data_IF_716212291932
#
_entry.id   IF_716212291932
#
_cell.length_a   1.000
_cell.length_b   1.000
_cell.length_c   1.000
_cell.angle_alpha   90.00
_cell.angle_beta   90.00
_cell.angle_gamma   90.00
#
_symmetry.space_group_name_H-M   'P 1'
#
loop_
_entity.id
_entity.type
_entity.pdbx_description
1 polymer ?
#
# COMPACT_ATOMS: atom_id res chain seq x y z
N UNK A 1 14.80 -5.14 -3.65
CA UNK A 1 14.14 -6.86 -3.84
C UNK A 1 13.30 -6.98 -2.78
N UNK A 2 13.82 -7.30 -1.35
CA UNK A 2 12.39 -7.33 -0.56
C UNK A 2 11.28 -6.85 -0.76
N UNK A 3 11.08 -5.35 -0.43
CA UNK A 3 10.13 -4.71 -0.82
C UNK A 3 9.22 -5.22 -2.13
N UNK A 4 9.70 -5.33 -2.65
CA UNK A 4 9.02 -6.16 -4.68
C UNK A 4 8.44 -7.75 -4.35
N UNK A 5 9.65 -8.41 -3.67
CA UNK A 5 9.06 -9.83 -2.96
C UNK A 5 7.55 -9.38 -1.52
N UNK A 6 7.76 -8.65 -1.19
CA UNK A 6 6.75 -8.29 -0.02
C UNK A 6 5.67 -8.08 -0.41
N UNK A 7 5.55 -7.21 -1.59
CA UNK A 7 4.23 -6.82 -2.74
C UNK A 7 4.00 -8.00 -3.55
N UNK A 8 5.04 -9.13 -4.05
CA UNK A 8 4.26 -10.12 -4.73
C UNK A 8 3.83 -11.13 -3.68
N UNK A 9 4.26 -11.36 -2.59
CA UNK A 9 3.93 -12.01 -1.75
C UNK A 9 2.36 -11.59 -1.17
N UNK A 10 1.81 -10.32 -1.34
CA UNK A 10 0.85 -9.68 -0.34
C UNK A 10 -0.41 -10.10 -1.99
N UNK A 11 -0.08 -9.72 -2.92
CA UNK A 11 -0.64 -10.30 -4.68
C UNK A 11 -0.96 -11.75 -4.53
N UNK A 12 0.09 -12.74 -4.32
CA UNK A 12 -0.09 -14.39 -3.80
C UNK A 12 -0.98 -14.49 -2.91
N UNK A 13 -1.28 -13.85 -2.00
CA UNK A 13 -2.46 -14.62 -0.80
C UNK A 13 -3.56 -14.18 -1.15
N UNK A 14 -3.39 -12.59 -1.72
CA UNK A 14 -4.84 -12.20 -2.32
C UNK A 14 -5.30 -13.17 -3.85
N UNK A 15 -4.72 -13.62 -4.92
CA UNK A 15 -4.81 -14.62 -5.76
C UNK A 15 -5.79 -15.94 -5.22
N UNK A 16 -5.03 -16.63 -4.12
CA UNK A 16 -4.76 -17.66 -3.55
C UNK A 16 -6.47 -17.55 -2.70
N UNK A 17 -6.77 -16.73 -2.04
CA UNK A 17 -7.68 -16.47 -1.56
C UNK A 17 -9.07 -16.13 -1.71
N UNK A 18 -8.96 -14.59 -2.89
CA UNK A 18 -10.04 -14.00 -3.33
C UNK A 18 -10.38 -14.86 -4.79
N UNK A 19 -9.29 -15.45 -5.18
CA UNK A 19 -9.95 -16.35 -6.88
C UNK A 19 -9.35 -17.54 -6.57
N UNK A 20 -9.15 -18.57 -5.57
CA UNK A 20 -9.03 -19.41 -5.54
C UNK A 20 -7.67 -20.31 -6.81
N UNK A 21 -6.58 -19.31 -7.38
CA UNK A 21 -5.44 -19.52 -7.94
C UNK A 21 -4.81 -20.31 -6.86
N UNK A 22 -3.71 -20.85 -8.00
CA UNK A 22 -2.29 -22.10 -7.82
C UNK A 22 -1.56 -20.50 -7.04
N UNK A 23 -0.80 -21.08 -5.92
CA UNK A 23 -0.18 -20.27 -5.30
C UNK A 23 1.12 -20.50 -5.77
N UNK A 24 2.59 -19.49 -5.45
CA UNK A 24 3.53 -20.11 -6.21
C UNK A 24 3.97 -21.46 -5.57
N UNK A 25 4.09 -21.94 -4.15
CA UNK A 25 4.23 -23.24 -4.12
C UNK A 25 3.29 -24.46 -4.42
N UNK A 26 2.10 -24.15 -4.93
CA UNK A 26 1.42 -24.84 -5.24
C UNK A 26 1.96 -25.09 -7.23
N UNK A 27 2.14 -24.08 -7.67
CA UNK A 27 2.87 -24.48 -8.88
C UNK A 27 3.96 -24.91 -9.35
N UNK A 28 5.04 -24.82 -8.00
CA UNK A 28 5.74 -25.52 -8.36
C UNK A 28 5.67 -26.97 -7.86
N UNK A 29 5.20 -27.60 -6.88
CA UNK A 29 4.21 -28.78 -6.58
C UNK A 29 3.57 -29.17 -7.64
N UNK A 30 2.92 -28.84 -8.72
CA UNK A 30 2.10 -29.66 -9.77
C UNK A 30 3.32 -29.87 -10.91
N UNK A 31 3.90 -29.05 -10.80
CA UNK A 31 5.49 -29.12 -11.85
C UNK A 31 6.61 -29.82 -11.41
N UNK A 32 6.77 -30.05 -10.38
CA UNK A 32 7.51 -31.36 -9.51
C UNK A 32 9.01 -30.42 -9.22
N UNK A 33 8.73 -29.34 -9.22
CA UNK A 33 9.84 -28.48 -9.34
C UNK A 33 10.52 -28.45 -7.91
N UNK A 34 12.32 -28.47 -7.64
CA UNK A 34 12.91 -28.68 -6.63
C UNK A 34 12.21 -29.67 -5.61
N UNK A 35 11.21 -30.55 -6.07
CA UNK A 35 10.65 -31.93 -4.75
C UNK A 35 9.76 -31.16 -4.29
N UNK A 36 8.96 -30.63 -4.32
CA UNK A 36 8.12 -29.83 -3.55
C UNK A 36 6.85 -30.32 -4.40
N UNK A 37 5.97 -31.29 -2.88
CA UNK A 37 4.48 -31.61 -3.24
C UNK A 37 3.73 -30.58 -3.45
N UNK A 38 2.78 -31.16 -4.25
CA UNK A 38 1.58 -29.68 -4.42
C UNK A 38 0.46 -29.79 -3.67
N UNK A 39 -0.23 -29.17 -2.80
CA UNK A 39 -0.92 -29.17 -1.69
C UNK A 39 -2.61 -29.40 -2.45
N UNK A 40 -2.61 -28.90 -3.91
CA UNK A 40 -4.25 -29.10 -4.18
C UNK A 40 -3.99 -29.52 -5.89
N UNK A 41 -4.71 -30.56 -6.53
CA UNK A 41 -5.02 -30.23 -7.77
C UNK A 41 -6.30 -29.67 -8.28
N UNK A 42 -5.79 -29.71 -9.88
CA UNK A 42 -7.67 -29.62 -10.13
C UNK A 42 -8.04 -28.21 -10.60
N UNK A 43 -6.98 -27.09 -10.59
CA UNK A 43 -7.00 -25.91 -11.31
C UNK A 43 -7.41 -25.79 -12.54
N UNK A 44 -8.33 -24.66 -12.90
CA UNK A 44 -9.07 -24.26 -14.26
C UNK A 44 -7.82 -23.77 -15.28
N UNK A 45 -7.71 -24.06 -16.80
CA UNK A 45 -6.26 -23.55 -17.49
C UNK A 45 -6.17 -22.00 -16.90
N UNK A 46 -7.14 -21.23 -16.98
CA UNK A 46 -6.66 -19.71 -16.86
C UNK A 46 -6.13 -19.28 -15.40
N UNK A 47 -6.61 -20.15 -14.48
CA UNK A 47 -5.54 -19.72 -12.85
C UNK A 47 -4.85 -20.44 -12.89
N UNK A 48 -4.47 -21.45 -13.54
CA UNK A 48 -2.93 -22.41 -13.66
C UNK A 48 -1.83 -21.01 -14.48
N UNK A 49 -2.51 -20.67 -15.82
CA UNK A 49 -1.66 -19.82 -16.32
C UNK A 49 -1.80 -18.39 -15.56
N UNK A 50 -2.58 -17.94 -14.39
CA UNK A 50 -2.38 -16.85 -13.62
C UNK A 50 -1.54 -17.09 -11.99
N UNK A 51 -1.02 -18.43 -11.78
CA UNK A 51 -0.26 -18.67 -11.02
C UNK A 51 1.50 -19.16 -11.53
N UNK A 52 1.34 -19.55 -12.75
CA UNK A 52 2.68 -19.20 -13.82
C UNK A 52 3.13 -18.12 -13.83
N UNK A 53 2.19 -17.42 -14.27
CA UNK A 53 2.94 -15.92 -14.39
C UNK A 53 2.87 -15.29 -12.91
N UNK A 54 2.63 -15.49 -12.02
CA UNK A 54 2.71 -15.01 -10.52
C UNK A 54 4.35 -15.40 -10.19
N UNK A 55 4.39 -16.89 -10.66
CA UNK A 55 5.82 -17.90 -10.63
C UNK A 55 7.08 -16.62 -10.76
N UNK A 56 6.94 -16.75 -12.45
CA UNK A 56 7.99 -16.24 -13.37
C UNK A 56 8.05 -14.74 -12.61
N UNK A 57 7.12 -14.28 -12.25
CA UNK A 57 7.57 -12.55 -11.59
C UNK A 57 8.11 -13.11 -10.49
N UNK A 58 8.40 -13.79 -9.97
CA UNK A 58 8.50 -13.94 -8.32
C UNK A 58 10.07 -14.11 -8.89
N UNK A 59 10.48 -15.14 -9.49
CA UNK A 59 11.66 -15.72 -9.89
C UNK A 59 12.50 -14.48 -10.83
N UNK A 60 11.37 -13.70 -11.48
CA UNK A 60 12.28 -12.95 -12.35
C UNK A 60 12.55 -11.46 -11.68
N UNK A 61 11.90 -11.20 -10.39
CA UNK A 61 12.31 -10.04 -9.08
C UNK A 61 14.02 -10.88 -8.70
N UNK A 62 14.15 -12.29 -8.27
CA UNK A 62 15.05 -12.77 -7.68
C UNK A 62 16.21 -12.52 -8.84
N UNK A 63 16.18 -12.96 -10.20
CA UNK A 63 16.90 -13.01 -11.12
C UNK A 63 17.85 -11.71 -11.59
N UNK A 64 16.51 -10.48 -11.66
CA UNK A 64 17.02 -9.08 -11.74
C UNK A 64 17.92 -8.69 -10.91
N UNK A 65 17.42 -8.77 -9.68
CA UNK A 65 18.17 -8.52 -8.24
C UNK A 65 19.56 -9.26 -8.12
N UNK A 66 20.03 -10.64 -8.75
CA UNK A 66 20.84 -11.25 -8.74
C UNK A 66 21.90 -10.54 -9.59
N UNK A 67 21.18 -10.23 -10.89
CA UNK A 67 22.21 -9.64 -12.32
C UNK A 67 22.40 -8.44 -11.71
N UNK A 68 21.43 -7.59 -11.24
CA UNK A 68 22.05 -6.28 -10.76
C UNK A 68 23.84 -6.08 -9.95
N UNK A 69 23.12 -7.10 -8.82
CA UNK A 69 24.53 -7.31 -7.68
C UNK A 69 25.83 -7.67 -8.33
N UNK A 70 25.92 -8.62 -9.42
CA UNK A 70 26.46 -9.06 -10.18
C UNK A 70 27.52 -7.72 -11.18
N UNK A 71 26.44 -7.03 -11.79
CA UNK A 71 26.83 -5.98 -12.69
C UNK A 71 27.36 -4.81 -11.60
N UNK A 72 27.62 -5.07 -10.21
CA UNK A 72 28.13 -3.83 -10.24
C UNK A 72 27.42 -2.14 -10.03
N UNK A 73 26.81 -2.31 -10.07
CA UNK A 73 25.44 -1.20 -9.90
C UNK A 73 26.32 0.11 -8.84
N UNK A 74 26.09 1.07 -9.55
CA UNK A 74 26.99 2.33 -8.55
C UNK A 74 25.69 2.11 -7.47
N UNK A 75 26.51 2.00 -6.56
CA UNK A 75 25.39 1.95 -4.70
C UNK A 75 25.11 3.23 -4.47
N UNK A 76 25.77 4.10 -5.07
CA UNK A 76 25.04 5.77 -4.75
C UNK A 76 23.96 6.11 -5.49
N UNK A 77 24.06 5.55 -6.69
CA UNK A 77 22.73 5.61 -8.18
C UNK A 77 21.72 4.87 -7.31
N UNK A 78 21.92 3.69 -7.08
CA UNK A 78 20.96 2.86 -6.83
C UNK A 78 20.22 3.44 -5.37
N UNK A 79 20.61 4.33 -4.32
CA UNK A 79 20.65 4.76 -3.36
C UNK A 79 19.36 5.60 -3.26
N UNK A 80 19.66 6.48 -4.76
CA UNK A 80 19.33 7.61 -5.07
C UNK A 80 18.20 7.50 -5.91
N UNK A 81 18.19 6.39 -6.83
CA UNK A 81 16.90 5.97 -7.37
C UNK A 81 15.35 5.37 -6.11
N UNK A 82 16.18 4.42 -5.00
CA UNK A 82 15.35 3.77 -4.17
C UNK A 82 14.82 5.46 -3.35
N UNK A 83 15.48 5.91 -3.05
CA UNK A 83 15.08 7.48 -2.62
C UNK A 83 13.63 8.46 -3.03
N UNK A 84 14.27 8.13 -4.72
CA UNK A 84 13.16 8.97 -5.10
C UNK A 84 11.68 8.01 -5.32
N UNK A 85 11.88 7.09 -5.53
CA UNK A 85 10.83 5.77 -5.40
C UNK A 85 9.90 5.90 -4.22
N UNK A 86 10.92 5.87 -2.61
CA UNK A 86 9.89 6.20 -1.52
C UNK A 86 9.32 7.45 -1.23
N UNK A 87 9.81 8.47 -1.96
CA UNK A 87 9.53 9.81 -2.28
C UNK A 87 8.17 9.41 -2.88
N UNK A 88 8.40 9.16 -3.71
CA UNK A 88 7.02 9.16 -5.00
C UNK A 88 6.21 8.29 -4.67
N UNK A 89 6.05 7.09 -3.47
CA UNK A 89 4.87 6.49 -3.05
C UNK A 89 4.58 6.49 -1.76
N UNK A 90 5.44 8.04 -0.98
CA UNK A 90 5.02 8.43 0.15
C UNK A 90 3.30 9.67 -0.63
N UNK A 91 3.84 10.19 -1.98
CA UNK A 91 2.99 10.84 -2.21
C UNK A 91 2.25 10.04 -3.05
N UNK A 92 2.20 9.42 -3.85
CA UNK A 92 1.20 8.44 -4.44
C UNK A 92 -0.31 7.73 -3.17
N UNK A 93 0.43 7.90 -1.87
CA UNK A 93 -0.44 7.44 -1.07
C UNK A 93 -1.21 8.31 -0.37
N UNK A 94 -0.50 9.41 -0.34
CA UNK A 94 -1.13 10.67 0.37
C UNK A 94 -2.82 11.13 -0.51
N UNK A 95 -2.25 11.34 -1.99
CA UNK A 95 -3.47 11.32 -2.89
C UNK A 95 -3.90 10.37 -2.72
N UNK A 96 -3.80 9.27 -3.28
CA UNK A 96 -4.81 8.06 -3.35
C UNK A 96 -5.74 8.05 -1.67
N UNK A 97 -5.23 8.39 -0.65
CA UNK A 97 -5.85 8.78 1.02
C UNK A 97 -6.69 9.70 0.34
N UNK A 98 -5.98 10.79 0.06
CA UNK A 98 -7.27 12.06 0.15
C UNK A 98 -8.26 11.72 -0.56
N UNK A 99 -7.76 11.12 -2.12
CA UNK A 99 -8.87 11.14 -3.10
C UNK A 99 -10.02 10.16 -3.10
N UNK A 100 -9.67 8.98 -2.85
CA UNK A 100 -10.22 7.96 -2.28
C UNK A 100 -11.54 7.92 -1.66
N UNK A 101 -10.72 8.61 -0.11
CA UNK A 101 -10.98 9.03 1.19
C UNK A 101 -12.41 10.21 0.98
N UNK A 102 -12.30 11.10 0.50
CA UNK A 102 -13.45 11.84 0.38
C UNK A 102 -14.37 11.64 -1.11
N UNK A 103 -14.03 10.83 -1.92
CA UNK A 103 -14.98 10.18 -2.67
C UNK A 103 -15.83 8.81 -1.77
N UNK A 104 -15.04 8.34 -1.17
CA UNK A 104 -15.95 7.37 -0.56
C UNK A 104 -17.38 8.00 0.65
N UNK A 105 -16.41 9.45 1.01
CA UNK A 105 -17.09 10.04 2.46
C UNK A 105 -18.46 10.94 1.84
N UNK A 106 -18.08 11.53 0.60
CA UNK A 106 -19.30 11.64 -0.58
C UNK A 106 -20.39 10.83 -0.43
N UNK A 107 -20.01 9.05 -1.42
CA UNK A 107 -21.07 8.73 -1.69
C UNK A 107 -21.47 7.73 -1.04
N UNK A 108 -21.08 7.72 -0.02
CA UNK A 108 -21.65 7.40 1.90
C UNK A 108 -22.60 8.32 2.37
N UNK A 109 -22.47 9.02 2.00
CA UNK A 109 -23.48 10.44 2.48
C UNK A 109 -24.83 10.35 1.58
N UNK A 110 -24.52 10.44 -0.05
CA UNK A 110 -25.29 10.06 -0.58
C UNK A 110 -26.24 9.01 -0.87
N UNK A 111 -25.44 7.79 0.06
CA UNK A 111 -26.23 6.28 0.57
C UNK A 111 -27.23 6.40 1.64
N UNK A 112 -26.62 6.90 2.61
CA UNK A 112 -27.66 7.15 3.57
C UNK A 112 -28.42 8.38 3.82
N UNK A 113 -28.31 9.56 2.91
CA UNK A 113 -29.51 10.72 2.31
C UNK A 113 -30.64 10.22 0.85
N UNK A 114 -30.30 8.55 0.98
CA UNK A 114 -30.94 7.71 -0.39
C UNK A 114 -31.02 8.73 -1.85
N UNK A 115 -30.43 9.45 -1.85
CA UNK A 115 -29.60 10.34 -3.11
C UNK A 115 -28.90 9.60 -4.25
N UNK A 116 -28.38 8.56 -4.48
CA UNK A 116 -27.62 7.88 -5.16
C UNK A 116 -28.65 7.27 -6.27
N UNK A 117 -29.41 7.02 -6.05
CA UNK A 117 -30.59 6.33 -7.13
C UNK A 117 -31.04 7.50 -8.33
N UNK A 118 -31.29 8.23 -7.26
CA UNK A 118 -31.77 9.74 -8.26
C UNK A 118 -30.84 10.13 -9.01
N UNK A 119 -29.33 10.21 -8.31
CA UNK A 119 -28.41 11.10 -9.46
C UNK A 119 -27.84 9.97 -9.96
N UNK A 120 -27.47 8.95 -10.04
CA UNK A 120 -26.77 8.13 -10.83
C UNK A 120 -27.69 7.54 -11.37
N UNK A 121 -29.11 6.69 -10.85
CA UNK A 121 -30.14 6.14 -11.50
C UNK A 121 -29.91 4.63 -11.47
N UNK A 122 -30.28 3.53 -11.30
CA UNK A 122 -30.36 2.01 -10.58
C UNK A 122 -29.32 1.27 -10.96
N UNK A 123 -28.68 1.54 -12.23
CA UNK A 123 -26.82 1.07 -12.41
C UNK A 123 -25.76 1.85 -11.52
N UNK A 124 -25.55 3.15 -11.79
CA UNK A 124 -24.80 3.54 -10.86
C UNK A 124 -25.72 3.95 -9.21
N UNK A 125 -26.47 3.51 -8.82
CA UNK A 125 -26.67 3.64 -7.36
C UNK A 125 -26.37 1.60 -7.07
N UNK A 126 -26.78 0.83 -7.67
CA UNK A 126 -26.64 -0.50 -7.54
C UNK A 126 -24.29 -0.21 -7.32
N UNK A 127 -23.81 0.17 -8.22
CA UNK A 127 -22.33 0.15 -7.91
C UNK A 127 -21.87 0.97 -6.53
N UNK A 128 -22.82 1.74 -6.47
CA UNK A 128 -22.26 2.51 -4.95
C UNK A 128 -22.54 1.90 -3.88
N UNK A 129 -23.80 1.08 -4.19
CA UNK A 129 -24.36 0.18 -3.21
C UNK A 129 -23.35 -0.68 -2.29
N UNK A 130 -22.84 -1.44 -3.06
CA UNK A 130 -21.91 -2.49 -3.28
C UNK A 130 -20.49 -2.62 -3.29
N UNK A 131 -19.58 -2.79 -2.07
CA UNK A 131 -18.15 -2.57 -1.86
C UNK A 131 -17.49 -2.96 -2.69
N UNK A 132 -17.53 -4.14 -3.13
CA UNK A 132 -16.86 -4.62 -4.10
C UNK A 132 -16.89 -3.84 -5.69
N UNK A 133 -17.91 -3.26 -5.92
CA UNK A 133 -18.33 -2.81 -7.02
C UNK A 133 -17.63 -1.17 -6.62
N UNK A 134 -18.02 -0.47 -6.36
CA UNK A 134 -17.16 0.37 -5.61
C UNK A 134 -15.48 0.92 -5.77
N UNK A 135 -14.87 -0.56 -5.17
CA UNK A 135 -13.49 -0.98 -5.32
C UNK A 135 -13.27 -0.54 -6.62
N UNK A 136 -13.41 -1.81 -7.40
CA UNK A 136 -13.27 -1.72 -8.92
C UNK A 136 -13.43 -0.79 -9.82
N UNK A 137 -14.65 0.20 -9.80
CA UNK A 137 -14.97 0.95 -10.70
C UNK A 137 -14.58 2.43 -10.07
N UNK A 138 -14.86 2.75 -8.62
CA UNK A 138 -14.15 4.36 -8.40
C UNK A 138 -12.98 3.91 -7.60
N UNK A 139 -12.15 3.30 -6.80
CA UNK A 139 -11.31 3.53 -5.99
C UNK A 139 -10.04 3.08 -6.81
N UNK A 140 -10.27 1.88 -7.52
CA UNK A 140 -8.90 1.49 -8.51
C UNK A 140 -8.69 3.07 -9.10
N UNK A 141 -9.88 3.44 -9.94
CA UNK A 141 -9.54 4.41 -10.91
C UNK A 141 -8.38 6.11 -10.38
N UNK A 142 -9.51 6.19 -9.19
CA UNK A 142 -9.26 7.15 -8.56
C UNK A 142 -7.49 6.67 -8.16
N UNK A 143 -7.30 5.91 -7.23
CA UNK A 143 -5.76 5.27 -7.17
C UNK A 143 -4.82 5.59 -8.18
N UNK A 144 -5.22 5.03 -9.55
CA UNK A 144 -4.53 5.67 -10.46
C UNK A 144 -4.13 7.07 -10.92
N UNK A 145 -5.38 8.13 -10.63
CA UNK A 145 -5.36 9.56 -10.96
C UNK A 145 -4.43 9.79 -9.76
N UNK A 146 -4.57 9.35 -8.82
CA UNK A 146 -3.34 9.88 -7.57
C UNK A 146 -2.24 9.81 -7.88
N UNK A 147 -1.37 8.49 -8.76
CA UNK A 147 -0.26 7.58 -8.59
C UNK A 147 0.11 8.67 -10.06
N UNK A 148 -0.81 9.24 -10.95
CA UNK A 148 -0.33 10.20 -12.06
C UNK A 148 -0.30 11.63 -11.06
N UNK A 149 -0.70 12.32 -10.88
CA UNK A 149 -0.75 13.25 -9.61
C UNK A 149 0.41 13.53 -8.92
N UNK A 150 0.65 12.66 -8.25
CA UNK A 150 1.98 12.15 -7.72
C UNK A 150 3.39 12.15 -8.12
N UNK A 151 3.34 12.10 -9.56
CA UNK A 151 4.42 12.20 -10.47
C UNK A 151 4.45 13.74 -10.63
N UNK A 152 3.69 14.47 -10.95
CA UNK A 152 4.11 15.78 -10.82
C UNK A 152 4.09 16.95 -9.81
N UNK A 153 3.53 16.36 -8.89
CA UNK A 153 3.38 17.25 -7.76
C UNK A 153 4.32 16.93 -6.32
N UNK A 154 5.07 16.95 -6.04
CA UNK A 154 6.29 17.25 -5.21
C UNK A 154 6.17 17.63 -3.83
N UNK A 155 5.48 18.89 -4.01
CA UNK A 155 4.76 19.31 -2.48
C UNK A 155 4.38 18.59 -1.06
N UNK A 156 4.15 17.44 -1.80
CA UNK A 156 3.12 17.27 -0.52
C UNK A 156 3.88 16.23 0.12
N UNK A 157 3.99 16.68 1.83
CA UNK A 157 4.68 15.21 2.47
C UNK A 157 3.35 14.59 3.52
N UNK A 158 3.90 14.43 4.52
CA UNK A 158 2.98 13.60 5.60
C UNK A 158 2.54 14.65 6.68
N UNK A 159 2.95 15.71 6.87
CA UNK A 159 2.26 16.53 7.19
C UNK A 159 0.51 16.98 7.07
N UNK A 160 1.00 16.86 5.88
CA UNK A 160 -0.68 16.99 5.19
C UNK A 160 -2.28 16.09 5.49
N UNK A 161 -1.15 14.42 5.74
CA UNK A 161 -2.05 13.27 6.07
C UNK A 161 -2.35 14.10 7.50
N UNK A 162 -1.49 14.64 8.76
CA UNK A 162 -1.96 14.79 9.48
C UNK A 162 -3.11 15.76 9.93
N UNK A 163 -2.73 17.01 8.70
CA UNK A 163 -3.90 18.13 8.69
C UNK A 163 -5.17 17.29 8.42
N UNK A 164 -5.10 16.60 7.58
CA UNK A 164 -6.67 15.86 7.16
C UNK A 164 -7.23 15.22 8.17
N UNK A 165 -6.34 14.44 9.55
CA UNK A 165 -7.40 14.01 10.33
C UNK A 165 -8.07 14.73 11.60
N UNK A 166 -7.07 16.02 11.18
CA UNK A 166 -7.47 17.37 12.52
C UNK A 166 -8.62 17.90 11.82
N UNK A 167 -8.33 17.92 10.41
CA UNK A 167 -9.60 18.76 9.57
C UNK A 167 -11.09 17.95 9.94
N UNK A 168 -10.75 16.52 9.94
CA UNK A 168 -11.89 15.49 9.98
C UNK A 168 -12.30 15.46 11.23
N UNK A 169 -11.41 15.10 11.81
CA UNK A 169 -12.17 15.18 13.56
C UNK A 169 -12.82 16.79 14.17
N UNK A 170 -11.90 17.68 13.31
CA UNK A 170 -12.54 19.07 13.81
C UNK A 170 -14.45 19.14 13.12
N UNK A 171 -14.85 18.42 12.15
CA UNK A 171 -16.05 18.52 11.75
C UNK A 171 -16.85 17.74 12.42
N UNK A 172 -16.19 16.64 12.53
CA UNK A 172 -16.76 16.02 13.42
C UNK A 172 -17.55 16.68 15.00
N UNK A 173 -16.90 17.32 15.37
CA UNK A 173 -16.95 18.22 16.66
C UNK A 173 -17.77 19.55 16.09
N UNK A 174 -17.34 19.92 15.13
CA UNK A 174 -18.89 21.27 14.68
C UNK A 174 -20.28 20.86 14.45
N UNK A 175 -20.09 19.52 13.73
CA UNK A 175 -21.22 19.23 13.42
C UNK A 175 -21.99 18.61 14.71
N UNK A 176 -21.44 17.91 15.46
CA UNK A 176 -22.43 17.00 16.66
C UNK A 176 -22.67 18.86 17.26
N UNK A 177 -21.72 19.40 17.64
CA UNK A 177 -22.48 20.41 18.97
C UNK A 177 -23.37 21.86 17.93
N UNK A 178 -22.63 22.10 16.78
CA UNK A 178 -23.64 23.06 16.09
C UNK A 178 -24.83 22.71 15.87
N UNK A 179 -24.69 21.38 15.27
CA UNK A 179 -25.87 21.14 14.25
C UNK A 179 -26.61 19.92 15.16
N UNK A 180 -26.38 19.25 15.92
CA UNK A 180 -26.75 18.24 17.14
C UNK A 180 -26.68 16.70 16.00
N UNK A 181 -26.07 16.70 14.96
CA UNK A 181 -25.95 15.83 14.47
C UNK A 181 -24.41 15.06 13.72
N UNK A 182 -24.43 13.89 13.74
CA UNK A 182 -22.96 12.89 13.54
C UNK A 182 -23.76 12.16 12.51
N UNK A 183 -22.68 12.12 11.23
CA UNK A 183 -22.75 11.11 10.32
C UNK A 183 -21.84 10.09 10.78
N UNK A 184 -22.33 8.86 10.75
CA UNK A 184 -21.41 7.54 10.53
C UNK A 184 -19.81 7.48 9.45
N UNK A 185 -20.51 8.18 9.01
CA UNK A 185 -19.24 7.86 8.09
C UNK A 185 -18.03 8.68 8.06
N UNK A 186 -18.67 9.82 8.87
CA UNK A 186 -17.49 10.71 8.92
C UNK A 186 -16.12 10.01 10.19
N UNK A 187 -17.24 9.39 11.04
CA UNK A 187 -16.14 8.25 11.77
C UNK A 187 -14.77 7.29 11.17
N UNK A 188 -15.25 7.02 10.32
CA UNK A 188 -14.67 5.46 9.21
C UNK A 188 -13.77 6.41 8.34
N UNK A 189 -14.07 7.96 7.91
CA UNK A 189 -13.32 8.37 7.43
C UNK A 189 -12.14 8.71 8.27
N UNK A 190 -11.86 9.42 9.16
CA UNK A 190 -10.79 9.45 10.31
C UNK A 190 -10.38 8.54 10.58
N UNK A 191 -10.62 7.41 10.83
CA UNK A 191 -10.44 5.79 11.15
C UNK A 191 -9.29 5.74 9.88
N UNK A 192 -10.04 6.14 8.72
CA UNK A 192 -9.28 5.34 7.11
C UNK A 192 -7.73 6.21 7.33
N UNK A 193 -7.94 7.81 7.35
CA UNK A 193 -6.67 8.78 7.40
C UNK A 193 -5.52 8.42 8.49
N UNK A 194 -6.25 8.16 9.61
CA UNK A 194 -5.50 7.96 10.75
C UNK A 194 -4.63 6.82 10.56
N UNK A 195 -5.38 5.88 10.04
CA UNK A 195 -4.75 4.46 9.65
C UNK A 195 -3.28 4.58 9.27
N UNK A 196 -3.84 5.37 7.79
CA UNK A 196 -2.47 5.95 7.02
C UNK A 196 -1.65 6.51 7.18
N UNK A 197 -2.07 7.96 8.16
CA UNK A 197 -1.48 8.25 8.76
C UNK A 197 -0.05 7.29 10.03
N UNK A 198 -0.60 6.65 10.67
CA UNK A 198 0.23 5.54 11.45
C UNK A 198 0.88 5.13 10.93
N UNK A 199 0.42 4.52 9.44
CA UNK A 199 1.36 3.03 8.63
C UNK A 199 2.49 4.29 7.90
N UNK A 200 2.32 5.09 7.30
CA UNK A 200 2.99 5.74 6.72
C UNK A 200 4.01 7.04 7.54
N UNK A 201 3.60 7.35 9.05
CA UNK A 201 4.29 8.44 9.37
C UNK A 201 5.58 7.20 10.22
N UNK A 202 5.73 5.82 10.33
CA UNK A 202 6.78 4.81 10.67
C UNK A 202 7.52 4.83 9.70
N UNK A 203 7.48 4.60 8.32
CA UNK A 203 8.14 4.60 7.38
C UNK A 203 8.76 6.21 7.26
N UNK A 204 8.15 6.86 6.96
CA UNK A 204 9.16 8.49 6.93
C UNK A 204 9.91 8.68 8.23
N UNK A 205 9.42 8.71 9.10
CA UNK A 205 10.29 9.02 10.61
C UNK A 205 11.64 7.81 10.66
N UNK A 206 11.61 6.87 9.70
CA UNK A 206 12.91 6.67 9.47
C UNK A 206 13.40 6.73 8.29
N UNK A 207 13.18 7.36 7.80
CA UNK A 207 13.58 7.79 6.98
C UNK A 207 15.07 9.16 6.72
N UNK A 208 13.70 9.92 7.64
CA UNK A 208 14.37 11.34 8.79
C UNK A 208 14.94 11.38 9.40
N UNK A 209 15.69 9.87 9.72
CA UNK A 209 16.36 9.59 11.03
C UNK A 209 15.33 9.95 12.50
N UNK A 210 14.42 10.39 12.46
CA UNK A 210 13.72 11.06 13.27
C UNK A 210 13.31 10.20 14.65
N UNK A 211 13.47 8.77 14.89
CA UNK A 211 13.41 7.42 15.67
C UNK A 211 14.13 8.27 17.09
N UNK A 212 14.24 8.50 18.05
CA UNK A 212 14.71 8.57 19.10
C UNK A 212 15.41 7.30 19.70
N UNK A 213 16.67 7.65 19.09
CA UNK A 213 17.84 6.39 19.25
C UNK A 213 18.06 6.81 20.80
N UNK A 214 18.31 5.67 21.68
CA UNK A 214 18.79 5.11 22.78
C UNK A 214 20.47 5.58 22.14
N UNK A 215 20.97 6.68 21.96
CA UNK A 215 22.51 6.65 21.65
C UNK A 215 23.38 6.03 22.86
N UNK A 216 23.14 6.11 24.05
CA UNK A 216 23.92 6.16 24.81
C UNK A 216 25.21 5.53 24.54
N UNK A 217 25.03 3.85 24.17
CA UNK A 217 25.68 3.11 23.55
C UNK A 217 26.36 3.02 22.19
N UNK A 218 25.79 3.86 21.28
CA UNK A 218 25.76 3.48 19.79
C UNK A 218 26.89 4.68 19.56
N UNK A 219 26.28 6.07 20.36
CA UNK A 219 27.10 7.56 19.61
C UNK A 219 28.52 7.25 20.15
N UNK A 220 29.56 6.32 21.08
CA UNK A 220 30.14 6.31 21.29
C UNK A 220 31.64 5.25 20.47
N UNK A 221 30.50 4.64 19.56
CA UNK A 221 31.42 3.33 18.93
C UNK A 221 31.85 4.18 17.58
N UNK A 222 32.98 3.16 17.09
CA UNK A 222 34.13 3.47 15.82
C UNK A 222 32.79 3.46 14.76
N UNK A 223 33.02 3.92 13.61
CA UNK A 223 32.83 4.10 12.39
C UNK A 223 32.26 2.32 11.84
N UNK A 224 33.22 2.28 11.99
CA UNK A 224 33.07 0.72 11.62
C UNK A 224 32.20 -0.28 12.16
N UNK A 225 32.55 -0.32 13.21
CA UNK A 225 31.38 -0.97 14.41
C UNK A 225 29.74 -0.71 14.28
N UNK A 226 29.50 0.68 13.84
CA UNK A 226 28.21 1.46 14.12
C UNK A 226 27.72 1.13 12.78
N UNK A 227 28.50 0.62 11.32
CA UNK A 227 28.25 0.24 10.35
C UNK A 227 27.91 -0.89 9.96
N UNK A 228 28.62 -1.86 10.49
CA UNK A 228 28.03 -3.14 11.19
C UNK A 228 26.57 -3.59 11.73
N UNK A 229 26.59 -2.71 12.67
CA UNK A 229 25.27 -2.95 13.33
C UNK A 229 24.60 -2.31 12.67
N UNK A 230 24.46 -1.41 11.83
CA UNK A 230 23.60 -0.37 11.04
C UNK A 230 23.09 -1.72 9.94
N UNK A 231 23.98 -2.47 9.22
CA UNK A 231 23.88 -3.91 8.49
C UNK A 231 23.16 -4.72 8.85
N UNK A 232 23.58 -5.03 10.23
CA UNK A 232 22.64 -6.18 10.96
C UNK A 232 21.55 -5.68 11.28
N UNK A 233 20.93 -4.42 11.74
CA UNK A 233 19.48 -4.26 11.86
C UNK A 233 18.66 -3.95 10.70
N UNK A 234 19.66 -3.68 9.38
CA UNK A 234 18.81 -3.76 8.27
C UNK A 234 18.50 -4.56 7.98
N UNK A 235 19.35 -5.67 7.88
CA UNK A 235 18.80 -7.14 7.76
C UNK A 235 18.07 -7.87 8.40
N UNK A 236 17.48 -7.41 9.77
CA UNK A 236 16.62 -8.00 10.71
C UNK A 236 15.39 -7.13 10.41
N UNK A 237 15.33 -5.81 10.43
CA UNK A 237 14.34 -5.74 10.55
C UNK A 237 13.47 -4.51 9.23
N UNK A 238 14.89 -4.58 8.17
CA UNK A 238 14.30 -4.64 6.79
C UNK A 238 13.92 -5.63 6.23
#
# INVERSE_FOLDING_TARGET
CSAFLSILFVVNNFLIFGFNAPGVVNVLGLNKIFGVESLNGGYSSGLYIVGLLQTAAVFGVIFWACYHTIKRGQLRLDAARLDWLSAYVIRAAFWAVLIVGIADAIMSFMRVEDFHKTVFGDFGGAIIALPSSRGIYIHVPLMIVAALIALRDKSVSLVWLTLLVVIAEFLIVVGRFIYGYEQTFMGDLVRFWYAALFLFASAYTLKEDGHVRVDVFYAGLERRTKSILNTIGTLLFG
#
